data_IF_036779874013
#
_entry.id   IF_036779874013
#
_cell.length_a   1.000
_cell.length_b   1.000
_cell.length_c   1.000
_cell.angle_alpha   90.00
_cell.angle_beta   90.00
_cell.angle_gamma   90.00
#
_symmetry.space_group_name_H-M   'P 1'
#
loop_
_entity.id
_entity.type
_entity.pdbx_description
1 polymer ?
#
# COMPACT_ATOMS: atom_id res chain seq x y z
N UNK A 1 -1.99 17.80 20.94
CA UNK A 1 -2.94 17.23 20.86
C UNK A 1 -2.60 16.18 19.69
N UNK A 2 -2.22 14.94 19.76
CA UNK A 2 -1.64 13.95 19.09
C UNK A 2 -2.70 13.64 18.34
N UNK A 3 -2.60 13.36 17.02
CA UNK A 3 -3.01 13.23 15.49
C UNK A 3 -3.54 11.65 16.20
N UNK A 4 -5.22 11.68 15.68
CA UNK A 4 -5.71 10.55 15.71
C UNK A 4 -5.52 9.47 14.44
N UNK A 5 -4.79 9.44 13.85
CA UNK A 5 -4.08 9.04 12.58
C UNK A 5 -3.11 8.70 12.30
N UNK A 6 -2.21 7.72 11.36
CA UNK A 6 -0.56 8.16 10.51
C UNK A 6 -0.88 9.56 10.09
N UNK A 7 0.39 9.75 9.87
CA UNK A 7 0.88 10.98 8.66
C UNK A 7 1.25 10.05 7.46
N UNK A 8 0.27 10.66 6.31
CA UNK A 8 0.06 9.57 4.95
C UNK A 8 0.76 10.95 3.75
N UNK A 9 1.69 9.99 3.45
CA UNK A 9 2.88 10.50 1.98
C UNK A 9 2.04 9.59 1.33
N UNK A 10 1.83 9.94 0.29
CA UNK A 10 1.53 9.71 -1.36
C UNK A 10 2.69 9.54 -1.86
N UNK A 11 2.79 9.00 -2.64
CA UNK A 11 4.00 8.86 -3.90
C UNK A 11 3.49 8.11 -5.03
N UNK A 12 3.83 8.79 -6.03
CA UNK A 12 3.61 8.30 -7.48
C UNK A 12 4.93 8.78 -8.27
N UNK A 13 4.86 8.21 -9.56
CA UNK A 13 5.39 8.70 -10.63
C UNK A 13 4.50 8.62 -11.85
N UNK A 14 4.42 9.82 -12.55
CA UNK A 14 2.96 10.36 -13.33
C UNK A 14 3.68 10.63 -14.73
N UNK A 15 2.99 10.85 -15.85
CA UNK A 15 3.76 11.16 -16.91
C UNK A 15 3.41 12.73 -17.31
N UNK A 16 3.86 13.44 -18.05
CA UNK A 16 3.55 15.12 -18.14
C UNK A 16 2.70 15.05 -18.66
N UNK A 17 1.54 14.29 -18.95
CA UNK A 17 -0.25 14.69 -18.86
C UNK A 17 -0.86 13.70 -17.48
N UNK A 18 -0.02 13.79 -16.80
CA UNK A 18 -0.91 13.06 -15.97
C UNK A 18 -1.19 11.21 -15.26
N UNK A 19 -0.71 10.40 -16.16
CA UNK A 19 -1.22 9.06 -16.34
C UNK A 19 -0.04 8.91 -15.03
N UNK A 20 -0.59 7.23 -14.91
CA UNK A 20 -0.15 6.35 -13.62
C UNK A 20 0.94 5.95 -14.34
N UNK A 21 0.02 4.77 -15.67
CA UNK A 21 0.44 3.54 -16.64
C UNK A 21 0.22 4.31 -17.97
N UNK A 22 0.77 3.53 -18.62
CA UNK A 22 0.59 3.44 -20.12
C UNK A 22 -0.53 2.63 -20.47
N UNK A 23 -1.42 2.84 -21.52
CA UNK A 23 -2.79 2.48 -22.52
C UNK A 23 -2.16 0.89 -22.16
N UNK A 24 -1.22 0.24 -21.97
CA UNK A 24 -1.07 -1.24 -21.89
C UNK A 24 -1.36 -1.99 -20.36
N UNK A 25 -1.07 -0.36 -19.25
CA UNK A 25 -1.40 -0.94 -17.91
C UNK A 25 0.15 -1.00 -17.42
N UNK A 26 1.31 -0.89 -17.80
CA UNK A 26 2.90 -0.55 -17.82
C UNK A 26 2.37 0.48 -16.47
N UNK A 27 3.23 0.57 -15.26
CA UNK A 27 3.26 1.48 -14.28
C UNK A 27 4.92 1.70 -13.99
N UNK A 28 5.72 1.31 -14.83
CA UNK A 28 7.24 1.10 -14.84
C UNK A 28 8.02 2.82 -15.47
N UNK A 29 7.73 3.44 -15.41
CA UNK A 29 7.46 4.95 -15.51
C UNK A 29 9.00 5.31 -15.07
N UNK A 30 9.24 5.16 -13.41
CA UNK A 30 10.43 5.34 -12.65
C UNK A 30 11.64 5.37 -13.25
N UNK A 31 12.30 5.88 -13.25
CA UNK A 31 13.66 6.04 -13.60
C UNK A 31 14.96 5.35 -12.68
N UNK A 32 16.20 4.72 -12.51
CA UNK A 32 16.59 4.29 -11.43
C UNK A 32 16.96 5.34 -10.19
N UNK A 33 16.86 6.96 -10.59
CA UNK A 33 17.13 7.66 -9.63
C UNK A 33 15.77 7.89 -8.74
N UNK A 34 14.83 7.87 -9.35
CA UNK A 34 13.46 7.75 -8.86
C UNK A 34 13.20 6.41 -7.80
N UNK A 35 13.64 5.53 -7.89
CA UNK A 35 13.38 4.21 -7.63
C UNK A 35 14.38 4.09 -6.28
N UNK A 36 15.64 4.57 -6.86
CA UNK A 36 16.93 4.93 -5.19
C UNK A 36 15.74 5.71 -4.22
N UNK A 37 14.97 6.77 -4.47
CA UNK A 37 14.20 8.22 -3.61
C UNK A 37 13.05 7.66 -3.35
N UNK A 38 12.24 6.69 -3.96
CA UNK A 38 10.95 5.74 -2.99
C UNK A 38 11.98 4.68 -2.20
N UNK A 39 12.98 3.65 -2.46
CA UNK A 39 13.51 3.07 -1.32
C UNK A 39 13.85 3.60 0.02
N UNK A 40 14.53 5.31 -0.22
CA UNK A 40 14.97 5.53 0.92
C UNK A 40 13.87 6.12 1.43
N UNK A 41 12.93 6.44 0.58
CA UNK A 41 11.96 6.88 1.66
C UNK A 41 10.82 5.69 2.46
N UNK A 42 10.53 4.51 1.58
CA UNK A 42 10.15 3.58 1.90
C UNK A 42 11.41 3.41 3.42
N UNK A 43 12.49 3.51 3.59
CA UNK A 43 12.99 4.06 5.33
C UNK A 43 12.90 4.37 6.38
N UNK A 44 11.91 5.66 5.53
CA UNK A 44 11.82 6.74 6.84
C UNK A 44 9.69 6.61 7.62
N UNK A 45 9.89 5.23 6.66
CA UNK A 45 7.94 5.20 7.11
C UNK A 45 7.64 3.99 8.14
N UNK A 46 6.78 3.63 8.69
CA UNK A 46 6.78 2.45 9.19
C UNK A 46 5.80 1.60 8.63
N UNK A 47 5.10 2.11 7.76
CA UNK A 47 4.41 0.81 6.86
C UNK A 47 4.31 1.87 5.31
N UNK A 48 3.96 0.77 4.74
CA UNK A 48 3.57 0.93 2.92
C UNK A 48 2.12 0.31 2.31
N UNK A 49 1.35 1.02 1.75
CA UNK A 49 0.09 0.51 1.91
C UNK A 49 -0.14 1.05 0.22
N UNK A 50 -0.98 -0.27 -0.06
CA UNK A 50 -1.00 -0.27 -1.40
C UNK A 50 -2.25 -1.38 -1.82
N UNK A 51 -3.08 -1.23 -2.99
CA UNK A 51 -3.84 -1.92 -2.81
C UNK A 51 -3.91 -3.07 -3.93
N UNK A 52 -4.99 -3.94 -3.66
CA UNK A 52 -4.91 -5.18 -4.03
C UNK A 52 -4.49 -5.43 -5.67
N UNK A 53 -5.00 -4.90 -6.40
CA UNK A 53 -4.61 -4.61 -8.41
C UNK A 53 -3.32 -4.08 -8.12
N UNK A 54 -2.69 -3.16 -7.15
CA UNK A 54 -1.08 -3.26 -7.78
C UNK A 54 -0.25 -3.97 -6.87
N UNK A 55 -0.96 -4.96 -6.14
CA UNK A 55 -0.03 -6.48 -5.32
C UNK A 55 0.01 -7.42 -6.29
N UNK A 56 -0.85 -7.68 -7.25
CA UNK A 56 -1.55 -8.65 -8.41
C UNK A 56 -0.51 -7.64 -9.84
N UNK A 57 -0.35 -7.29 -10.31
CA UNK A 57 0.00 -6.41 -11.49
C UNK A 57 1.11 -6.02 -10.86
N UNK A 58 1.85 -5.58 -10.27
CA UNK A 58 3.27 -5.23 -10.27
C UNK A 58 4.30 -6.66 -9.52
N UNK A 59 3.15 -7.32 -8.82
CA UNK A 59 4.21 -8.39 -7.75
C UNK A 59 5.21 -8.07 -7.34
N UNK A 60 5.05 -6.34 -6.17
CA UNK A 60 6.24 -6.17 -5.67
C UNK A 60 6.71 -7.03 -3.92
N UNK A 61 7.67 -6.86 -3.73
CA UNK A 61 7.93 -7.04 -2.70
C UNK A 61 7.91 -5.85 -1.33
N UNK A 62 8.24 -4.77 -1.93
CA UNK A 62 7.89 -3.84 -0.93
C UNK A 62 9.17 -3.70 -0.01
N UNK A 63 10.41 -4.09 -0.08
CA UNK A 63 11.46 -4.43 0.58
C UNK A 63 12.14 -2.56 0.77
N UNK A 64 12.93 -2.83 1.80
CA UNK A 64 14.02 -1.55 1.51
C UNK A 64 15.33 -2.06 1.05
N UNK A 65 16.03 -1.84 0.32
CA UNK A 65 17.26 -2.71 0.02
C UNK A 65 18.68 -1.02 0.54
N UNK A 66 19.34 -1.45 1.49
CA UNK A 66 21.07 -1.21 2.06
C UNK A 66 19.75 0.36 2.82
N UNK A 67 19.02 0.80 3.65
CA UNK A 67 19.14 1.43 4.70
C UNK A 67 18.44 1.46 5.72
N UNK A 68 17.66 0.10 6.09
CA UNK A 68 17.29 -0.33 7.71
C UNK A 68 17.74 -1.44 7.72
N UNK A 69 17.49 -1.44 9.82
CA UNK A 69 17.70 -3.31 9.92
C UNK A 69 16.30 -3.81 9.54
N UNK A 70 15.53 -3.35 9.55
CA UNK A 70 14.27 -3.72 9.42
C UNK A 70 13.20 -3.09 8.50
N UNK A 71 12.25 -4.17 7.66
CA UNK A 71 11.13 -3.49 6.39
C UNK A 71 10.12 -2.50 7.32
N UNK A 72 9.76 -1.62 6.64
CA UNK A 72 8.09 -0.96 6.97
C UNK A 72 7.11 -2.33 6.96
N UNK A 73 6.16 -2.10 7.58
CA UNK A 73 4.89 -3.07 7.58
C UNK A 73 3.94 -3.04 6.27
N UNK A 74 4.00 -3.91 5.69
CA UNK A 74 3.39 -4.18 4.53
C UNK A 74 1.48 -4.04 4.47
N UNK A 75 1.13 -3.13 3.92
CA UNK A 75 -0.60 -3.07 4.13
C UNK A 75 -1.34 -3.11 2.86
N UNK A 76 -1.95 -4.39 2.31
CA UNK A 76 -2.67 -4.56 1.09
C UNK A 76 -4.21 -4.54 0.72
N UNK A 77 -4.92 -3.09 0.86
CA UNK A 77 -6.00 -2.92 0.61
C UNK A 77 -6.64 -3.98 -0.63
N UNK A 78 -7.80 -5.08 0.10
CA UNK A 78 -8.10 -6.05 -0.24
C UNK A 78 -10.10 -6.47 0.08
N UNK A 79 -10.61 -5.55 -0.05
CA UNK A 79 -11.93 -5.72 0.31
C UNK A 79 -12.66 -6.87 0.20
N UNK A 80 -12.37 -7.87 -0.41
CA UNK A 80 -12.93 -9.18 -0.69
C UNK A 80 -11.74 -10.63 -0.17
N UNK A 81 -10.98 -10.03 0.25
CA UNK A 81 -9.55 -11.15 0.18
C UNK A 81 -9.62 -11.76 -0.53
N UNK A 82 -9.21 -11.23 -1.83
CA UNK A 82 -8.74 -11.93 -2.94
C UNK A 82 -7.68 -12.14 -3.87
N UNK A 83 -6.57 -11.35 -2.93
CA UNK A 83 -4.98 -11.78 -3.25
C UNK A 83 -4.95 -13.04 -3.65
N UNK A 84 -4.28 -13.18 -4.40
CA UNK A 84 -3.59 -14.46 -5.01
C UNK A 84 -2.26 -14.82 -3.72
N UNK A 85 -2.39 -15.95 -3.32
CA UNK A 85 -1.07 -16.81 -3.27
C UNK A 85 0.09 -17.02 -3.50
N UNK A 86 0.17 -17.56 -4.32
CA UNK A 86 1.81 -16.51 -5.29
C UNK A 86 1.76 -15.44 -5.55
N UNK A 87 1.00 -14.38 -4.86
CA UNK A 87 1.75 -12.99 -4.75
C UNK A 87 2.85 -12.95 -4.12
N UNK A 88 3.88 -12.28 -4.19
CA UNK A 88 5.55 -12.38 -3.86
C UNK A 88 5.12 -11.18 -2.58
N UNK A 89 4.36 -10.64 -1.90
CA UNK A 89 4.06 -9.96 -0.58
C UNK A 89 3.21 -11.02 0.18
N UNK A 90 2.48 -12.06 -0.19
CA UNK A 90 2.45 -13.45 0.56
C UNK A 90 2.88 -14.44 1.05
N UNK A 91 3.96 -14.30 -0.02
CA UNK A 91 5.13 -15.57 -0.11
C UNK A 91 6.08 -15.31 0.47
N UNK A 92 6.41 -14.19 0.63
CA UNK A 92 7.28 -13.23 1.91
C UNK A 92 6.94 -12.77 2.95
N UNK A 93 5.70 -13.39 3.83
CA UNK A 93 4.70 -13.00 4.85
C UNK A 93 5.53 -13.43 6.14
N UNK A 94 6.10 -14.10 6.08
CA UNK A 94 7.00 -14.81 7.58
C UNK A 94 8.17 -13.85 7.29
N UNK A 95 8.70 -13.71 6.45
CA UNK A 95 10.02 -12.42 6.56
C UNK A 95 9.38 -11.23 6.67
N UNK A 96 8.77 -10.38 5.76
CA UNK A 96 8.13 -8.96 6.15
C UNK A 96 6.69 -9.05 6.62
N UNK A 97 6.60 -8.10 7.85
CA UNK A 97 5.27 -8.30 8.74
C UNK A 97 4.26 -7.79 7.38
N UNK A 98 3.07 -8.50 7.59
CA UNK A 98 1.79 -8.14 6.26
C UNK A 98 0.61 -8.00 6.86
N UNK A 99 -0.05 -6.72 6.50
CA UNK A 99 -1.93 -6.94 6.78
C UNK A 99 -2.08 -6.63 6.02
N UNK A 100 -3.25 -7.85 5.74
CA UNK A 100 -4.18 -7.34 4.81
C UNK A 100 -5.82 -7.12 5.20
N UNK A 101 -5.94 -5.61 4.64
CA UNK A 101 -7.53 -4.88 5.05
C UNK A 101 -8.37 -5.24 4.36
N UNK A 102 -9.80 -5.72 4.76
CA UNK A 102 -10.65 -6.05 4.15
C UNK A 102 -12.12 -5.66 4.92
N UNK A 103 -12.73 -5.82 3.72
CA UNK A 103 -14.38 -5.38 3.77
C UNK A 103 -15.40 -6.51 5.08
N UNK A 104 -16.29 -6.52 6.03
CA UNK A 104 -16.99 -7.37 6.37
C UNK A 104 -17.81 -8.78 5.73
N UNK A 105 -18.19 -8.02 4.10
CA UNK A 105 -18.23 -8.72 2.82
C UNK A 105 -17.22 -10.01 2.31
N UNK A 106 -16.21 -10.17 2.68
CA UNK A 106 -15.06 -10.70 2.84
C UNK A 106 -15.87 -12.28 2.72
N UNK A 107 -15.19 -13.46 1.65
CA UNK A 107 -16.25 -14.24 2.01
C UNK A 107 -15.53 -15.06 2.61
N UNK A 108 -16.34 -15.87 3.91
CA UNK A 108 -15.24 -16.87 5.31
C UNK A 108 -14.72 -17.56 4.17
N UNK A 109 -14.48 -18.32 3.09
CA UNK A 109 -13.32 -19.17 1.91
C UNK A 109 -12.33 -18.59 1.98
N UNK A 110 -12.73 -16.90 2.07
CA UNK A 110 -11.26 -16.42 1.44
C UNK A 110 -10.59 -15.65 2.39
N UNK A 111 -11.28 -15.37 3.52
CA UNK A 111 -11.11 -14.99 5.22
C UNK A 111 -9.83 -16.25 5.46
N UNK A 112 -10.18 -17.57 5.75
CA UNK A 112 -9.88 -18.57 6.20
C UNK A 112 -8.80 -19.53 5.23
N UNK A 113 -8.59 -18.90 4.18
CA UNK A 113 -7.60 -18.72 3.14
C UNK A 113 -6.37 -17.93 3.74
N UNK A 114 -6.99 -16.59 3.91
CA UNK A 114 -5.21 -15.81 4.47
C UNK A 114 -5.47 -16.16 6.03
N UNK A 115 -5.85 -16.36 6.41
CA UNK A 115 -5.59 -17.29 8.30
C UNK A 115 -4.58 -18.33 8.35
N UNK A 116 -4.57 -18.90 6.90
CA UNK A 116 -3.42 -20.21 7.25
C UNK A 116 -1.98 -19.85 6.71
N UNK A 117 -1.72 -18.37 6.69
CA UNK A 117 -0.54 -17.68 5.94
C UNK A 117 0.03 -16.54 7.40
N UNK A 118 1.09 -16.34 7.42
CA UNK A 118 1.46 -15.74 8.61
C UNK A 118 1.40 -14.37 8.29
N UNK A 119 -0.05 -13.51 8.03
CA UNK A 119 -0.59 -12.53 7.63
C UNK A 119 -1.40 -12.35 8.29
N UNK A 120 -1.46 -11.04 8.97
CA UNK A 120 -2.46 -9.76 10.03
C UNK A 120 -3.64 -9.33 9.22
N UNK A 121 -4.78 -10.03 9.54
CA UNK A 121 -5.77 -9.47 8.83
C UNK A 121 -6.63 -8.39 9.60
N UNK A 122 -7.20 -7.11 9.03
CA UNK A 122 -7.93 -6.45 9.75
C UNK A 122 -8.98 -6.16 9.16
N UNK A 123 -10.40 -6.46 9.38
CA UNK A 123 -11.54 -5.83 8.69
C UNK A 123 -12.00 -4.75 9.62
N UNK A 124 -12.09 -3.93 8.35
CA UNK A 124 -12.91 -2.83 8.51
C UNK A 124 -13.75 -2.08 7.82
N UNK A 125 -15.07 -1.57 7.69
CA UNK A 125 -15.49 -1.71 6.67
C UNK A 125 -16.77 -2.10 6.21
N UNK A 126 -17.95 -2.00 5.62
CA UNK A 126 -19.09 -3.10 5.05
C UNK A 126 -18.66 -3.37 4.01
N UNK A 127 -18.76 -2.79 2.91
CA UNK A 127 -18.69 -3.81 1.45
C UNK A 127 -17.18 -3.23 0.89
N UNK A 128 -16.37 -2.21 1.23
CA UNK A 128 -14.76 -1.49 1.03
C UNK A 128 -14.15 -1.39 2.38
N UNK A 129 -13.04 -1.75 2.08
CA UNK A 129 -12.09 -1.43 3.30
C UNK A 129 -12.29 0.71 3.79
N UNK A 130 -12.58 0.71 4.88
CA UNK A 130 -13.13 2.12 5.13
C UNK A 130 -11.52 2.74 5.84
N UNK A 131 -11.34 3.73 4.75
CA UNK A 131 -9.73 4.11 5.08
C UNK A 131 -9.21 4.77 6.17
N UNK A 132 -10.46 5.86 6.66
CA UNK A 132 -10.16 6.06 7.98
C UNK A 132 -10.48 5.40 9.37
N UNK A 133 -11.62 4.51 9.42
CA UNK A 133 -11.15 3.37 10.15
C UNK A 133 -9.80 2.35 10.32
N UNK A 134 -9.40 2.05 9.24
CA UNK A 134 -8.41 1.45 8.83
C UNK A 134 -7.22 2.51 9.86
N UNK A 135 -7.30 3.22 9.79
CA UNK A 135 -6.17 4.51 10.03
C UNK A 135 -6.29 4.81 11.27
N UNK A 136 -6.65 4.61 11.76
CA UNK A 136 -7.39 4.82 13.25
C UNK A 136 -6.70 3.37 13.65
N UNK A 137 -7.26 2.72 13.39
CA UNK A 137 -6.59 1.43 13.80
C UNK A 137 -5.25 1.37 13.49
N UNK A 138 -4.46 1.28 12.73
CA UNK A 138 -2.94 1.85 12.44
C UNK A 138 -2.48 2.38 13.43
N UNK A 139 -2.94 2.99 13.93
CA UNK A 139 -2.28 4.66 14.79
C UNK A 139 -2.61 3.61 16.20
N UNK A 140 -3.45 3.43 16.48
CA UNK A 140 -3.59 2.33 18.23
C UNK A 140 -2.18 1.25 18.08
N UNK A 141 -2.07 0.77 16.70
CA UNK A 141 -1.02 -0.06 17.34
C UNK A 141 0.59 0.44 16.76
N UNK A 142 0.89 1.94 16.76
CA UNK A 142 1.73 2.32 16.65
C UNK A 142 2.36 2.80 15.53
N UNK A 143 1.60 2.81 14.00
CA UNK A 143 2.15 3.11 13.21
C UNK A 143 1.57 4.76 13.18
N UNK A 144 2.84 5.81 13.00
CA UNK A 144 3.22 7.18 12.94
C UNK A 144 2.90 7.03 11.49
N UNK A 145 3.53 7.15 10.27
CA UNK A 145 4.01 7.30 9.11
C UNK A 145 3.56 5.95 7.89
N UNK A 146 2.68 6.37 7.51
CA UNK A 146 2.59 5.40 6.22
C UNK A 146 2.74 6.18 4.89
N UNK A 147 3.07 4.94 4.05
CA UNK A 147 3.88 5.60 2.63
C UNK A 147 2.49 4.80 1.52
N UNK A 148 1.97 5.47 0.68
CA UNK A 148 1.14 5.18 -0.01
C UNK A 148 1.91 5.11 -1.07
N UNK A 149 1.37 3.80 -2.24
CA UNK A 149 2.40 3.72 -3.20
C UNK A 149 0.97 3.27 -4.64
N UNK A 150 0.06 3.41 -4.18
CA UNK A 150 -0.86 3.31 -5.21
C UNK A 150 -1.77 1.93 -5.19
N UNK A 151 -2.30 1.79 -6.54
CA UNK A 151 -2.35 2.38 -7.85
C UNK A 151 -3.54 3.13 -7.54
N UNK A 152 -4.06 3.59 -8.68
CA UNK A 152 -4.98 4.50 -9.31
C UNK A 152 -6.42 5.21 -8.16
N UNK A 153 -7.00 3.53 -8.27
CA UNK A 153 -8.22 3.71 -7.02
C UNK A 153 -7.81 3.89 -5.66
N UNK A 154 -6.80 3.24 -5.20
CA UNK A 154 -6.19 3.65 -4.11
C UNK A 154 -5.57 4.80 -3.93
N UNK A 155 -5.33 5.37 -4.52
CA UNK A 155 -4.80 7.12 -4.47
C UNK A 155 -5.51 8.01 -4.71
N UNK A 156 -6.61 7.52 -5.46
CA UNK A 156 -8.01 8.53 -5.39
C UNK A 156 -9.22 8.34 -3.51
N UNK A 157 -9.00 7.61 -3.54
CA UNK A 157 -9.92 7.39 -2.46
C UNK A 157 -9.24 7.94 -1.22
N UNK A 158 -7.65 7.93 -1.02
CA UNK A 158 -7.14 8.71 -0.29
C UNK A 158 -7.31 10.15 0.08
N UNK A 159 -7.37 10.79 -1.77
CA UNK A 159 -7.08 12.00 -2.01
C UNK A 159 -9.01 12.72 -1.77
N UNK A 160 -9.54 12.11 -2.26
CA UNK A 160 -11.08 12.14 -1.98
C UNK A 160 -11.52 12.48 -0.52
N UNK A 161 -11.25 11.46 0.15
CA UNK A 161 -11.11 11.61 2.01
C UNK A 161 -10.57 12.27 2.37
N UNK A 162 -9.63 13.28 1.95
CA UNK A 162 -8.21 14.06 2.18
C UNK A 162 -7.94 13.68 3.38
N UNK A 163 -7.15 12.53 2.92
CA UNK A 163 -6.12 11.88 3.61
C UNK A 163 -4.95 11.77 3.91
N UNK A 164 -4.46 12.67 2.64
CA UNK A 164 -3.15 12.99 2.26
C UNK A 164 -2.66 14.64 3.23
N UNK A 165 -1.46 14.20 3.79
CA UNK A 165 -0.39 14.89 4.70
C UNK A 165 0.55 15.35 3.28
N UNK A 166 1.15 14.71 2.66
CA UNK A 166 2.47 15.14 1.74
C UNK A 166 1.99 13.82 0.74
N UNK A 167 2.30 14.70 -0.29
CA UNK A 167 2.36 14.54 -2.11
C UNK A 167 4.13 14.79 -2.24
N UNK A 168 4.49 13.34 -2.92
CA UNK A 168 5.44 13.23 -3.42
C UNK A 168 5.14 12.97 -5.14
N UNK A 169 5.47 13.81 -6.02
CA UNK A 169 5.00 13.29 -7.39
C UNK A 169 6.23 13.37 -8.05
N UNK A 170 6.80 12.06 -9.08
CA UNK A 170 7.52 12.43 -9.71
C UNK A 170 6.96 12.29 -11.14
N UNK A 171 7.33 13.64 -11.79
CA UNK A 171 7.07 14.18 -13.55
C UNK A 171 8.09 12.98 -14.24
N UNK A 172 7.83 12.51 -15.19
CA UNK A 172 8.33 11.50 -16.08
C UNK A 172 7.91 12.35 -17.36
N UNK A 173 9.30 11.85 -18.36
CA UNK A 173 9.43 12.66 -19.68
C UNK A 173 8.59 11.80 -20.45
N UNK A 174 7.28 10.98 -20.34
CA UNK A 174 6.14 10.51 -21.14
C UNK A 174 5.10 10.99 -21.24
N UNK A 175 4.41 11.06 -22.47
CA UNK A 175 3.12 11.38 -22.57
C UNK A 175 2.14 10.14 -22.59
#
# INVERSE_FOLDING_TARGET
>A
MGRFRPHVIFSAAITLDGKLATRTGDSKLSSKADKNRVHKLRGKVDAILIGKNTAEFDDPILSVHHHKKTNPIRIVLDSNATIKNNSRILRTSSKIPTIIAVGESASKKNLQRLEKLPVKIIICGKKHVNIKKLLAVLRKQGIKKILVEGGGETNWSFVKENLVDEAMITITPYL
#
